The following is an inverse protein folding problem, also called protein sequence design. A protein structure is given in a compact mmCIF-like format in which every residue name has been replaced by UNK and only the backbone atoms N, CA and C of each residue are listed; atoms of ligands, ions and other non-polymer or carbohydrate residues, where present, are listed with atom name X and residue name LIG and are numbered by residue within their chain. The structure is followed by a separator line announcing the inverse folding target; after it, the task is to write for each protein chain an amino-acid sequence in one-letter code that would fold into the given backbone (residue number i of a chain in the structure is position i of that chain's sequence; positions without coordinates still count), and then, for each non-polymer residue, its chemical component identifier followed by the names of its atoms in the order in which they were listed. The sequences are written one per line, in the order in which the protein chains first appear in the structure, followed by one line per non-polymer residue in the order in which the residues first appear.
data_IF_319930775824
#
_entry.id   IF_319930775824
#
_cell.length_a   1.000
_cell.length_b   1.000
_cell.length_c   1.000
_cell.angle_alpha   90.00
_cell.angle_beta   90.00
_cell.angle_gamma   90.00
#
_symmetry.space_group_name_H-M   'P 1'
#
loop_
_entity.id
_entity.type
_entity.pdbx_description
1 polymer ?
#
# COMPACT_ATOMS: atom_id res chain seq x y z
N UNK A 1 41.37 16.92 8.64
CA UNK A 1 40.64 17.99 7.71
C UNK A 1 39.64 17.05 6.65
N UNK A 2 38.32 16.66 7.79
CA UNK A 2 37.52 15.95 6.55
C UNK A 2 36.45 17.08 6.03
N UNK A 3 37.15 17.07 4.24
CA UNK A 3 36.42 17.52 3.85
C UNK A 3 34.73 17.13 3.64
N UNK A 4 33.62 18.37 4.04
CA UNK A 4 32.36 17.70 3.72
C UNK A 4 32.06 17.67 2.59
N UNK A 5 31.95 16.41 1.43
CA UNK A 5 31.16 16.77 0.91
C UNK A 5 30.09 17.03 0.16
N UNK A 6 29.78 18.04 -0.50
CA UNK A 6 28.32 19.02 -0.45
C UNK A 6 27.72 17.71 -1.07
N UNK A 7 26.27 17.47 -0.73
CA UNK A 7 25.29 16.54 -0.99
C UNK A 7 25.19 16.84 -2.68
N UNK A 8 24.92 15.53 -3.39
CA UNK A 8 24.69 16.14 -4.68
C UNK A 8 23.49 16.45 -5.00
N UNK A 9 22.81 16.78 -6.21
CA UNK A 9 21.45 17.24 -5.91
C UNK A 9 20.82 16.33 -7.41
N UNK A 10 19.61 15.79 -7.18
CA UNK A 10 19.18 15.71 -8.08
C UNK A 10 18.29 17.15 -8.98
N UNK A 11 18.23 17.23 -9.99
CA UNK A 11 17.35 18.33 -10.72
C UNK A 11 16.10 18.77 -9.69
N UNK A 12 16.34 20.19 -9.75
CA UNK A 12 14.85 21.04 -8.79
C UNK A 12 15.52 20.97 -7.30
N UNK A 13 16.74 21.43 -6.86
CA UNK A 13 17.48 21.33 -5.92
C UNK A 13 17.19 20.03 -4.77
N UNK A 14 16.80 18.70 -5.52
CA UNK A 14 16.53 17.87 -4.26
C UNK A 14 17.93 17.03 -3.87
N UNK A 15 17.95 17.09 -2.41
CA UNK A 15 19.41 16.66 -2.06
C UNK A 15 19.47 15.48 -2.11
N UNK A 16 20.34 14.85 -2.21
CA UNK A 16 20.66 13.57 -2.42
C UNK A 16 21.25 13.01 -1.00
N UNK A 17 20.60 12.22 -0.68
CA UNK A 17 20.68 11.44 1.30
C UNK A 17 21.07 10.35 0.59
N UNK A 18 20.36 9.27 -0.16
CA UNK A 18 20.88 7.56 -0.49
C UNK A 18 21.13 7.35 -1.91
N UNK A 19 22.01 6.30 -1.70
CA UNK A 19 22.56 6.43 -2.66
C UNK A 19 20.99 5.87 -3.84
N UNK A 20 21.22 5.56 -5.57
CA UNK A 20 19.96 5.38 -6.73
C UNK A 20 20.27 5.80 -7.80
N UNK A 21 19.02 5.47 -8.83
CA UNK A 21 19.29 5.74 -10.11
C UNK A 21 19.72 7.18 -10.61
N UNK A 22 20.43 6.62 -11.33
CA UNK A 22 20.47 8.35 -11.80
C UNK A 22 18.87 8.80 -12.83
N UNK A 23 19.03 10.62 -12.63
CA UNK A 23 17.80 10.58 -13.30
C UNK A 23 17.51 10.35 -14.76
N UNK A 24 18.51 10.07 -15.75
CA UNK A 24 18.72 9.69 -16.97
C UNK A 24 18.64 7.98 -16.96
N UNK A 25 19.03 7.70 -16.23
CA UNK A 25 18.40 6.00 -16.37
C UNK A 25 17.05 5.96 -15.96
N UNK A 26 16.69 6.69 -15.09
CA UNK A 26 15.17 5.98 -14.67
C UNK A 26 14.49 6.98 -15.63
N UNK A 27 14.75 7.83 -16.51
CA UNK A 27 13.97 7.64 -17.65
C UNK A 27 14.13 6.83 -19.13
N UNK A 28 15.18 6.46 -18.88
CA UNK A 28 15.07 5.34 -20.04
C UNK A 28 14.20 3.95 -19.39
N UNK A 29 14.12 4.10 -18.16
CA UNK A 29 13.59 2.91 -17.70
C UNK A 29 11.94 3.32 -17.43
N UNK A 30 11.19 4.23 -18.02
CA UNK A 30 10.01 4.68 -18.02
C UNK A 30 8.91 3.28 -18.25
N UNK A 31 9.59 2.88 -19.52
CA UNK A 31 8.68 1.74 -19.85
C UNK A 31 8.43 0.58 -19.37
N UNK A 32 9.72 -0.01 -18.38
CA UNK A 32 9.85 -0.97 -17.68
C UNK A 32 9.02 -0.94 -16.62
N UNK A 33 8.99 0.38 -16.01
CA UNK A 33 9.02 0.60 -15.01
C UNK A 33 6.70 0.62 -14.71
N UNK A 34 7.21 1.15 -16.35
CA UNK A 34 5.08 1.04 -16.12
C UNK A 34 4.66 -0.32 -16.25
N UNK A 35 5.77 -1.55 -17.43
CA UNK A 35 5.31 -2.54 -17.60
C UNK A 35 5.35 -3.63 -16.51
N UNK A 36 6.02 -3.94 -15.81
CA UNK A 36 6.44 -4.14 -14.28
C UNK A 36 6.97 -3.52 -13.29
N UNK A 37 6.47 -3.04 -12.41
CA UNK A 37 7.21 -1.85 -11.47
C UNK A 37 7.80 -3.11 -10.41
N UNK A 38 7.31 -3.81 -9.99
CA UNK A 38 8.02 -5.15 -8.94
C UNK A 38 9.15 -5.21 -9.19
N UNK A 39 9.39 -5.94 -10.57
CA UNK A 39 10.68 -6.12 -11.21
C UNK A 39 11.79 -5.13 -11.43
N UNK A 40 10.84 -3.72 -11.38
CA UNK A 40 12.06 -2.44 -11.48
C UNK A 40 12.39 -2.37 -9.94
N UNK A 41 11.62 -2.48 -9.16
CA UNK A 41 11.81 -2.41 -7.48
C UNK A 41 13.44 -3.40 -7.69
N UNK A 42 12.40 -4.85 -7.57
CA UNK A 42 13.77 -5.72 -7.69
C UNK A 42 15.12 -5.02 -7.56
N UNK A 43 15.16 -5.08 -9.08
CA UNK A 43 16.42 -5.23 -9.88
C UNK A 43 17.15 -4.02 -9.04
N UNK A 44 16.23 -2.50 -9.00
CA UNK A 44 16.55 -1.57 -7.90
C UNK A 44 17.15 -1.49 -5.98
N UNK A 45 16.50 -2.48 -5.85
CA UNK A 45 17.10 -2.98 -4.32
C UNK A 45 18.37 -3.65 -4.43
N UNK A 46 18.16 -4.78 -5.47
CA UNK A 46 19.61 -5.24 -5.78
C UNK A 46 21.09 -4.98 -5.90
N UNK A 47 20.35 -3.81 -6.58
CA UNK A 47 21.51 -2.69 -7.32
C UNK A 47 21.66 -1.72 -6.44
N UNK A 48 21.17 -1.10 -5.39
CA UNK A 48 21.67 0.01 -4.58
C UNK A 48 21.45 -0.73 -2.96
N UNK A 49 20.66 -2.01 -2.67
CA UNK A 49 20.61 -1.69 -1.06
C UNK A 49 19.54 -0.97 -0.73
N UNK A 50 19.37 -1.37 0.89
CA UNK A 50 17.80 -1.71 1.64
C UNK A 50 17.21 -0.16 1.37
N UNK A 51 18.07 1.15 1.08
CA UNK A 51 17.38 2.81 1.23
C UNK A 51 18.06 2.91 -0.49
N UNK A 52 17.13 2.89 -0.78
CA UNK A 52 17.53 3.91 -2.30
C UNK A 52 16.92 5.39 -2.60
N UNK A 53 17.12 6.01 -2.82
CA UNK A 53 16.71 7.51 -3.07
C UNK A 53 16.12 7.62 -4.91
N UNK A 54 14.77 7.59 -5.39
CA UNK A 54 14.81 8.15 -7.15
C UNK A 54 14.76 9.48 -6.87
N UNK A 55 15.09 9.84 -8.20
CA UNK A 55 15.65 10.99 -8.98
C UNK A 55 14.25 12.18 -8.96
N UNK A 56 12.95 11.90 -8.29
CA UNK A 56 11.90 12.54 -8.48
C UNK A 56 12.26 13.80 -7.52
N UNK A 57 12.00 14.99 -8.84
CA UNK A 57 12.44 16.22 -8.00
C UNK A 57 12.10 16.95 -6.60
N UNK A 58 10.71 16.40 -6.23
CA UNK A 58 9.65 16.82 -5.08
C UNK A 58 8.42 15.98 -5.56
N UNK A 59 7.83 15.41 -4.18
CA UNK A 59 9.03 15.19 -2.63
C UNK A 59 9.99 14.21 -3.11
N UNK A 60 11.26 14.31 -2.49
CA UNK A 60 12.22 12.98 -2.37
C UNK A 60 11.53 11.96 -1.86
N UNK A 61 11.77 11.00 -2.90
CA UNK A 61 10.46 9.65 -2.96
C UNK A 61 11.64 8.70 -2.84
N UNK A 62 11.69 7.74 -1.55
CA UNK A 62 12.81 6.57 -1.40
C UNK A 62 11.84 5.36 -1.81
N UNK A 63 12.91 3.72 -1.69
CA UNK A 63 12.50 2.48 -1.87
C UNK A 63 12.63 2.39 0.03
N UNK A 64 12.19 2.02 0.55
CA UNK A 64 12.65 1.09 2.01
C UNK A 64 12.42 -0.13 1.29
N UNK A 65 13.49 -1.36 1.72
CA UNK A 65 12.67 -2.82 1.94
C UNK A 65 13.33 -3.88 3.03
N UNK A 66 14.02 -2.57 3.99
CA UNK A 66 14.68 -3.71 5.41
C UNK A 66 13.49 -3.55 6.07
N UNK A 67 13.26 -4.82 7.16
CA UNK A 67 12.02 -4.89 7.98
C UNK A 67 11.83 -3.76 9.17
N UNK A 68 13.83 -3.35 9.44
CA UNK A 68 14.16 -2.50 10.22
C UNK A 68 13.95 -1.25 9.64
N UNK A 69 13.79 -0.80 8.73
CA UNK A 69 14.03 0.58 7.89
C UNK A 69 11.99 0.84 8.21
N UNK A 70 11.57 -0.41 7.51
CA UNK A 70 10.64 -0.53 7.70
C UNK A 70 8.98 -0.28 8.95
N UNK A 71 9.92 -0.77 9.89
CA UNK A 71 9.73 -0.75 11.55
C UNK A 71 10.15 0.88 11.92
N UNK A 72 11.15 1.58 11.84
CA UNK A 72 11.23 2.88 11.80
C UNK A 72 10.37 3.86 11.05
N UNK A 73 9.72 3.76 10.42
CA UNK A 73 9.11 4.71 9.35
C UNK A 73 7.71 4.42 9.78
N UNK A 74 7.17 3.61 9.77
CA UNK A 74 5.63 2.97 9.93
C UNK A 74 5.88 3.13 11.58
N UNK A 75 6.23 2.71 12.68
CA UNK A 75 5.78 2.30 14.04
C UNK A 75 6.66 3.74 14.60
N UNK A 76 8.00 3.33 14.18
CA UNK A 76 8.83 4.57 15.77
C UNK A 76 8.40 5.67 15.31
N UNK A 77 8.34 6.16 13.87
CA UNK A 77 8.12 7.58 13.91
C UNK A 77 6.76 8.28 13.43
N UNK A 78 5.84 6.96 13.31
CA UNK A 78 4.59 7.21 13.17
C UNK A 78 3.89 8.35 13.42
N UNK A 79 4.39 9.20 14.29
CA UNK A 79 3.76 10.37 14.72
C UNK A 79 4.36 11.78 13.80
N UNK A 80 5.76 11.32 13.22
CA UNK A 80 6.15 12.90 12.16
C UNK A 80 5.84 12.13 10.49
N UNK A 81 5.22 11.15 10.37
CA UNK A 81 4.69 10.37 9.25
C UNK A 81 3.49 10.97 8.89
N UNK A 82 2.67 11.05 7.77
CA UNK A 82 1.68 12.02 6.82
C UNK A 82 1.06 10.54 5.89
N UNK A 83 -0.21 10.85 5.74
CA UNK A 83 -0.54 10.45 4.48
C UNK A 83 -0.78 11.63 3.10
N UNK A 84 0.02 12.94 3.49
CA UNK A 84 -0.47 13.81 2.84
C UNK A 84 0.31 13.40 0.91
N UNK A 85 -0.15 12.90 0.48
CA UNK A 85 0.34 12.68 -0.52
C UNK A 85 0.02 12.65 -1.58
N UNK A 86 0.20 12.50 -3.14
CA UNK A 86 -0.79 13.18 -3.98
C UNK A 86 -1.69 11.60 -4.40
N UNK A 87 -1.11 10.88 -4.23
CA UNK A 87 -2.07 9.19 -4.27
C UNK A 87 -2.94 9.04 -3.61
N UNK A 88 -2.70 9.64 -2.12
CA UNK A 88 -4.06 9.56 -0.81
C UNK A 88 -5.11 10.90 -0.87
N UNK A 89 -4.24 11.82 -1.78
CA UNK A 89 -5.24 13.26 -2.22
C UNK A 89 -6.10 13.03 -3.17
N UNK A 90 -5.78 12.35 -3.81
CA UNK A 90 -7.09 11.44 -5.40
C UNK A 90 -7.47 10.90 -4.75
N UNK A 91 -7.21 9.84 -3.77
CA UNK A 91 -8.12 8.67 -3.11
C UNK A 91 -8.96 9.24 -2.67
N UNK A 92 -8.63 10.37 -1.56
CA UNK A 92 -9.89 10.78 -0.94
C UNK A 92 -11.15 11.41 -1.60
N UNK A 93 -10.75 12.27 -3.28
CA UNK A 93 -11.99 12.48 -3.85
C UNK A 93 -12.89 11.48 -4.12
N UNK A 94 -12.49 10.35 -4.09
CA UNK A 94 -13.32 9.29 -4.47
C UNK A 94 -14.17 8.46 -3.65
N UNK A 95 -13.14 8.42 -2.36
CA UNK A 95 -13.53 7.54 -1.30
C UNK A 95 -13.86 8.88 -0.09
N UNK A 96 -13.51 9.92 -0.14
CA UNK A 96 -14.21 10.32 1.19
C UNK A 96 -13.06 10.25 2.11
N UNK A 97 -12.81 11.19 3.19
CA UNK A 97 -11.41 10.94 4.23
C UNK A 97 -12.57 9.51 5.37
N UNK A 98 -12.30 8.41 4.89
CA UNK A 98 -12.34 7.56 5.94
C UNK A 98 -11.14 6.89 6.24
N UNK A 99 -11.28 5.57 7.28
CA UNK A 99 -10.18 5.25 8.20
C UNK A 99 -8.49 5.06 6.77
N UNK A 100 -8.90 4.82 5.64
CA UNK A 100 -7.67 4.64 4.97
C UNK A 100 -7.17 5.79 4.19
N UNK A 101 -7.90 7.34 4.06
CA UNK A 101 -7.02 8.03 3.69
C UNK A 101 -7.42 9.26 4.26
N UNK A 102 -7.75 9.41 5.91
CA UNK A 102 -7.98 10.28 6.70
C UNK A 102 -6.36 10.31 7.16
N UNK A 103 -5.83 11.86 7.24
CA UNK A 103 -4.65 11.85 8.12
C UNK A 103 -4.91 12.02 9.39
N UNK A 104 -3.38 11.70 10.87
CA UNK A 104 -3.25 11.57 11.69
C UNK A 104 -4.34 12.02 12.62
N UNK A 105 -4.63 13.52 12.02
CA UNK A 105 -5.48 14.45 13.28
C UNK A 105 -6.66 13.30 13.21
N UNK A 106 -7.40 13.48 12.09
CA UNK A 106 -8.45 13.05 11.96
C UNK A 106 -8.94 10.79 11.87
N UNK A 107 -7.52 10.50 11.61
CA UNK A 107 -6.88 9.17 11.88
C UNK A 107 -7.07 8.89 13.37
N UNK A 108 -6.20 8.98 14.00
CA UNK A 108 -6.29 8.22 14.97
C UNK A 108 -7.82 8.26 15.98
N UNK A 109 -8.76 9.21 16.14
CA UNK A 109 -10.11 9.12 16.94
C UNK A 109 -10.77 7.42 15.96
N UNK A 110 -10.93 7.83 14.69
CA UNK A 110 -11.48 7.15 14.09
C UNK A 110 -11.28 5.25 14.34
N UNK A 111 -9.61 5.10 13.99
CA UNK A 111 -9.06 4.05 14.43
C UNK A 111 -9.71 3.65 15.95
N UNK A 112 -9.40 4.13 16.94
CA UNK A 112 -9.98 4.15 18.06
C UNK A 112 -11.15 3.66 18.18
N UNK A 113 -12.63 4.09 17.49
CA UNK A 113 -13.53 4.11 17.16
C UNK A 113 -14.06 2.47 16.71
N UNK A 114 -12.87 2.17 15.81
CA UNK A 114 -13.27 0.66 14.97
C UNK A 114 -12.44 -0.19 16.03
N UNK A 115 -11.24 0.00 16.62
CA UNK A 115 -10.99 -1.11 16.66
C UNK A 115 -11.32 -1.97 17.81
N UNK A 116 -12.32 -2.26 18.62
CA UNK A 116 -12.60 -2.85 19.59
C UNK A 116 -13.71 -4.02 18.48
N UNK A 117 -14.13 -3.30 17.29
CA UNK A 117 -14.72 -4.46 16.51
C UNK A 117 -13.56 -5.36 15.49
N UNK A 118 -12.14 -5.31 16.00
CA UNK A 118 -11.32 -6.25 15.61
C UNK A 118 -10.68 -6.92 16.29
N UNK A 119 -10.98 -6.87 18.01
CA UNK A 119 -10.53 -7.52 18.58
C UNK A 119 -10.89 -9.30 18.17
N UNK A 120 -10.09 -10.30 18.76
CA UNK A 120 -9.95 -11.82 18.60
C UNK A 120 -11.78 -12.59 18.51
N UNK A 121 -12.42 -11.68 19.72
CA UNK A 121 -13.40 -12.36 20.06
C UNK A 121 -14.78 -12.28 18.75
N UNK A 122 -14.65 -10.92 18.53
CA UNK A 122 -15.65 -10.31 17.62
C UNK A 122 -15.23 -10.69 16.18
N UNK A 123 -13.92 -11.02 15.37
CA UNK A 123 -13.44 -11.99 14.62
C UNK A 123 -13.74 -13.33 14.79
N UNK A 124 -13.90 -13.95 15.86
CA UNK A 124 -14.06 -14.98 16.11
C UNK A 124 -15.73 -15.64 16.11
N UNK A 125 -16.39 -14.90 16.18
CA UNK A 125 -17.60 -14.66 16.22
C UNK A 125 -18.42 -14.65 14.59
N UNK A 126 -17.20 -14.13 13.71
CA UNK A 126 -17.43 -13.81 12.20
C UNK A 126 -17.87 -15.09 11.35
N UNK A 127 -16.52 -15.95 11.89
CA UNK A 127 -16.80 -17.11 11.84
C UNK A 127 -18.24 -17.90 11.15
N UNK A 128 -19.10 -18.05 12.54
CA UNK A 128 -20.37 -18.33 12.31
C UNK A 128 -21.29 -17.78 11.40
N UNK A 129 -21.26 -16.47 11.39
CA UNK A 129 -22.00 -15.77 10.33
C UNK A 129 -21.26 -15.65 8.84
N UNK A 130 -19.91 -16.18 8.57
CA UNK A 130 -19.58 -16.79 7.45
C UNK A 130 -20.04 -18.09 6.91
N UNK A 131 -19.99 -19.15 8.10
CA UNK A 131 -20.35 -20.53 8.18
C UNK A 131 -22.15 -20.47 7.41
N UNK A 132 -22.65 -19.82 8.33
CA UNK A 132 -23.81 -19.85 7.89
C UNK A 132 -24.35 -19.07 6.44
N UNK A 133 -23.58 -17.96 5.87
CA UNK A 133 -23.69 -17.41 4.80
C UNK A 133 -23.12 -18.63 3.50
N UNK A 134 -22.46 -19.32 4.06
CA UNK A 134 -21.80 -20.26 3.21
C UNK A 134 -22.55 -21.42 2.83
N UNK A 135 -23.66 -21.82 3.84
CA UNK A 135 -24.51 -22.71 3.72
C UNK A 135 -26.04 -22.65 2.65
N UNK A 136 -26.40 -21.24 2.53
CA UNK A 136 -27.07 -20.65 1.61
C UNK A 136 -26.55 -20.41 0.39
N UNK A 137 -25.88 -20.39 0.34
CA UNK A 137 -24.63 -20.30 -0.80
C UNK A 137 -24.31 -21.58 -1.47
N UNK A 138 -24.09 -22.50 -0.65
CA UNK A 138 -24.29 -24.08 -1.10
C UNK A 138 -25.59 -24.46 -1.59
N UNK A 139 -26.55 -24.24 -0.60
CA UNK A 139 -27.62 -24.58 -1.04
C UNK A 139 -28.29 -23.87 -2.52
N UNK A 140 -28.17 -22.57 -2.62
CA UNK A 140 -28.62 -21.98 -3.96
C UNK A 140 -27.99 -22.69 -5.34
N UNK A 141 -26.56 -22.80 -5.22
CA UNK A 141 -25.38 -23.53 -6.13
C UNK A 141 -25.78 -24.66 -6.77
N UNK A 142 -26.48 -25.67 -5.33
CA UNK A 142 -26.96 -26.84 -5.56
C UNK A 142 -28.21 -27.06 -6.19
N UNK A 143 -29.30 -26.21 -5.99
CA UNK A 143 -30.38 -25.30 -6.12
C UNK A 143 -30.34 -25.23 -8.19
N UNK A 144 -29.39 -24.75 -8.36
CA UNK A 144 -28.82 -24.31 -9.49
C UNK A 144 -28.39 -25.33 -10.64
N UNK A 145 -27.58 -25.86 -9.90
CA UNK A 145 -26.56 -27.61 -10.93
C UNK A 145 -27.87 -28.50 -11.02
N UNK A 146 -28.96 -28.54 -9.92
CA UNK A 146 -29.45 -29.93 -9.75
C UNK A 146 -29.98 -30.80 -11.59
N UNK A 147 -29.92 -29.71 -12.81
CA UNK A 147 -30.54 -29.95 -13.73
C UNK A 147 -29.10 -30.32 -14.99
N UNK A 148 -27.84 -30.19 -14.16
CA UNK A 148 -26.72 -30.13 -15.01
C UNK A 148 -25.92 -28.64 -14.47
N UNK A 149 -24.95 -28.68 -15.34
CA UNK A 149 -24.03 -27.33 -15.28
C UNK A 149 -24.68 -26.02 -15.49
N UNK A 150 -24.08 -25.10 -14.19
CA UNK A 150 -25.34 -23.35 -14.17
C UNK A 150 -23.56 -22.46 -14.64
N UNK A 151 -23.64 -21.62 -14.90
CA UNK A 151 -22.98 -20.54 -14.89
C UNK A 151 -22.95 -19.77 -13.85
N UNK A 152 -22.29 -19.10 -12.95
CA UNK A 152 -22.51 -18.35 -11.62
C UNK A 152 -21.27 -17.27 -11.73
N UNK A 153 -22.28 -15.99 -11.39
CA UNK A 153 -21.60 -15.02 -11.06
C UNK A 153 -20.82 -14.46 -9.67
N UNK A 154 -19.44 -15.16 -9.86
CA UNK A 154 -18.86 -14.76 -8.11
C UNK A 154 -18.93 -13.75 -7.65
N UNK A 155 -18.62 -12.69 -8.49
CA UNK A 155 -18.93 -10.63 -7.64
C UNK A 155 -20.35 -10.91 -7.07
N UNK A 156 -21.25 -11.37 -7.88
CA UNK A 156 -22.49 -10.84 -7.33
C UNK A 156 -22.68 -12.18 -6.16
N UNK A 157 -22.19 -13.30 -5.85
CA UNK A 157 -22.46 -14.35 -5.45
C UNK A 157 -21.76 -13.83 -4.01
N UNK A 158 -20.25 -13.44 -3.97
CA UNK A 158 -19.50 -13.18 -3.12
C UNK A 158 -20.36 -11.71 -1.91
N UNK A 159 -21.00 -10.81 -3.30
CA UNK A 159 -21.58 -9.54 -2.86
C UNK A 159 -22.60 -10.00 -1.84
N UNK A 160 -23.45 -11.30 -2.12
CA UNK A 160 -24.73 -11.62 -1.13
C UNK A 160 -24.39 -12.31 0.06
N UNK A 161 -22.98 -12.89 0.47
CA UNK A 161 -22.50 -13.34 1.78
C UNK A 161 -22.74 -12.53 3.02
#
# INVERSE_FOLDING_TARGET
MSGKKTPKRYGWNTPVTAIGPQGGAMLRSIKSITADPLTYLEATWSEFGDVVQFPIPKPATYLVTSPEGAREVLVNQHNETSKRTLQYNNLSLVTGEGLLTADTQAWRPRRRMLQPAFHKEMVALSVNHIEAGLAKLDAHWLELTSEGTAIVDIDHAMMSL
#
